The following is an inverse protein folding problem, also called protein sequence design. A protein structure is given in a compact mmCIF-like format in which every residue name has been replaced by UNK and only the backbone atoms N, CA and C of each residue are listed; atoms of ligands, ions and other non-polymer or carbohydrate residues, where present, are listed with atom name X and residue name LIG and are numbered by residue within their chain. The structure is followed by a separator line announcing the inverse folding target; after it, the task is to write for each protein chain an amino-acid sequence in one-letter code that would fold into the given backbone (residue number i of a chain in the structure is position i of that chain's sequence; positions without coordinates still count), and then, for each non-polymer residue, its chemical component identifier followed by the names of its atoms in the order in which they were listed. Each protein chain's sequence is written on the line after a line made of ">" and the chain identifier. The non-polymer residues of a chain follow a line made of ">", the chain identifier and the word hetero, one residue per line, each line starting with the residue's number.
data_IF_832989137167
#
_entry.id   IF_832989137167
#
_cell.length_a   1.000
_cell.length_b   1.000
_cell.length_c   1.000
_cell.angle_alpha   90.00
_cell.angle_beta   90.00
_cell.angle_gamma   90.00
#
_symmetry.space_group_name_H-M   'P 1'
#
loop_
_entity.id
_entity.type
_entity.pdbx_description
1 polymer ?
#
# COMPACT_ATOMS: atom_id res chain seq x y z
N UNK A 1 9.93 -9.60 -6.16
CA UNK A 1 10.29 -8.20 -6.07
C UNK A 1 10.11 -7.34 -7.48
N UNK A 2 11.00 -7.71 -8.20
CA UNK A 2 11.01 -7.00 -9.33
C UNK A 2 9.95 -7.01 -10.48
N UNK A 3 8.97 -7.78 -10.46
CA UNK A 3 7.72 -7.79 -11.09
C UNK A 3 7.12 -6.87 -10.16
N UNK A 4 6.82 -6.89 -8.99
CA UNK A 4 5.27 -6.13 -8.35
C UNK A 4 6.57 -4.61 -8.17
N UNK A 5 7.22 -4.78 -8.46
CA UNK A 5 7.85 -2.94 -8.32
C UNK A 5 7.84 -3.02 -9.72
N UNK A 6 8.14 -3.24 -10.88
CA UNK A 6 7.57 -2.68 -12.69
C UNK A 6 6.12 -2.65 -12.26
N UNK A 7 5.48 -3.44 -11.91
CA UNK A 7 3.99 -2.76 -11.85
C UNK A 7 3.48 -1.63 -10.96
N UNK A 8 4.46 -0.95 -10.12
CA UNK A 8 4.04 0.04 -9.00
C UNK A 8 4.70 1.16 -10.23
N UNK A 9 5.93 0.82 -10.71
CA UNK A 9 6.65 1.90 -11.65
C UNK A 9 5.80 2.61 -12.71
N UNK A 10 4.81 1.84 -13.23
CA UNK A 10 4.36 1.94 -14.46
C UNK A 10 2.76 2.61 -14.02
N UNK A 11 2.45 2.12 -12.52
CA UNK A 11 0.97 2.55 -12.15
C UNK A 11 0.83 4.09 -11.35
N UNK A 12 2.34 4.42 -10.72
CA UNK A 12 2.37 5.78 -10.22
C UNK A 12 2.84 6.81 -10.96
N UNK A 13 2.45 7.95 -10.21
CA UNK A 13 3.24 9.25 -12.05
C UNK A 13 4.98 9.30 -11.84
N UNK A 14 5.20 9.61 -12.92
CA UNK A 14 6.50 9.80 -13.20
C UNK A 14 7.34 10.64 -12.36
N UNK A 15 8.60 10.07 -11.38
CA UNK A 15 9.16 10.52 -10.60
C UNK A 15 8.86 9.77 -9.28
N UNK A 16 7.91 9.34 -9.12
CA UNK A 16 6.92 8.80 -7.72
C UNK A 16 7.69 7.81 -7.38
N UNK A 17 7.84 7.14 -6.35
CA UNK A 17 8.46 5.72 -5.04
C UNK A 17 7.41 5.16 -4.59
N UNK A 18 7.63 4.14 -4.26
CA UNK A 18 6.73 3.51 -3.43
C UNK A 18 6.08 4.10 -2.01
N UNK A 19 6.89 5.24 -1.94
CA UNK A 19 6.35 6.15 -0.58
C UNK A 19 4.89 6.71 -1.06
N UNK A 20 4.67 6.50 -1.70
CA UNK A 20 3.50 7.66 -2.58
C UNK A 20 2.37 7.37 -2.17
N UNK A 21 1.10 8.10 -1.57
CA UNK A 21 0.05 7.48 -0.66
C UNK A 21 -1.11 6.44 -1.34
N UNK A 22 -0.70 6.22 -2.67
CA UNK A 22 -1.43 5.53 -3.22
C UNK A 22 -1.22 3.82 -3.68
N UNK A 23 0.56 3.36 -2.79
CA UNK A 23 0.85 2.54 -2.79
C UNK A 23 1.02 2.00 -1.64
N UNK A 24 1.56 3.00 -1.09
CA UNK A 24 1.53 3.32 0.97
C UNK A 24 0.88 3.88 1.92
N UNK A 25 -0.35 3.60 1.94
CA UNK A 25 -1.33 4.23 2.57
C UNK A 25 -1.01 3.91 3.88
N UNK A 26 -0.33 3.37 4.57
CA UNK A 26 0.25 3.54 6.28
C UNK A 26 1.92 3.82 6.60
N UNK A 27 2.38 4.12 4.98
CA UNK A 27 3.89 4.52 5.36
C UNK A 27 4.03 5.88 5.80
N UNK A 28 5.53 6.41 5.78
CA UNK A 28 5.83 7.46 5.72
C UNK A 28 5.05 8.86 5.51
N UNK A 29 4.24 8.92 4.37
CA UNK A 29 3.52 9.78 3.77
C UNK A 29 1.82 9.49 4.14
N UNK A 30 1.78 8.61 5.20
CA UNK A 30 0.36 8.44 5.11
C UNK A 30 -0.71 9.20 6.25
N UNK A 31 -1.94 9.67 5.67
CA UNK A 31 -3.33 10.64 6.27
C UNK A 31 -3.41 9.83 7.56
N UNK A 32 -3.79 10.90 8.51
CA UNK A 32 -4.64 10.31 9.64
C UNK A 32 -5.14 10.00 9.48
N UNK A 33 -6.32 9.08 9.51
CA UNK A 33 -7.91 8.44 9.34
C UNK A 33 -8.47 8.15 10.55
N UNK A 34 -8.11 8.69 11.91
CA UNK A 34 -8.35 8.44 13.44
C UNK A 34 -9.52 9.43 13.42
N UNK A 35 -10.15 10.22 12.29
CA UNK A 35 -11.70 11.35 12.59
C UNK A 35 -12.46 11.20 11.66
N UNK A 36 -12.55 9.61 10.92
CA UNK A 36 -13.11 9.43 10.01
C UNK A 36 -14.16 8.39 10.19
N UNK A 37 -15.11 8.47 9.78
CA UNK A 37 -16.30 7.31 9.84
C UNK A 37 -15.87 6.43 8.86
N UNK A 38 -14.86 5.68 9.55
CA UNK A 38 -14.38 4.54 8.58
C UNK A 38 -15.01 3.10 8.73
N UNK A 39 -15.86 2.45 7.58
CA UNK A 39 -16.31 1.08 7.98
C UNK A 39 -15.46 0.10 8.52
N UNK A 40 -16.10 -0.73 9.24
CA UNK A 40 -15.57 -2.31 9.61
C UNK A 40 -14.95 -2.87 8.52
N UNK A 41 -13.83 -3.31 8.79
CA UNK A 41 -13.50 -3.88 7.24
C UNK A 41 -12.63 -5.33 7.56
N UNK A 42 -12.96 -6.21 7.17
CA UNK A 42 -12.63 -7.67 7.31
C UNK A 42 -11.23 -7.68 6.15
N UNK A 43 -10.04 -7.51 6.46
CA UNK A 43 -9.04 -8.29 5.84
C UNK A 43 -8.36 -9.46 5.42
N UNK A 44 -8.29 -10.35 4.47
CA UNK A 44 -7.69 -11.20 4.38
C UNK A 44 -6.07 -11.04 3.34
N UNK A 45 -5.49 -12.45 4.00
CA UNK A 45 -3.98 -12.01 3.71
C UNK A 45 -3.69 -13.25 3.52
N UNK A 46 -2.81 -13.51 2.32
CA UNK A 46 -2.30 -14.99 1.44
C UNK A 46 -1.37 -15.03 2.02
N UNK A 47 -1.16 -16.28 2.65
CA UNK A 47 -0.05 -16.92 3.79
C UNK A 47 1.49 -17.21 2.82
N UNK A 48 0.94 -17.40 1.68
CA UNK A 48 2.00 -17.09 0.13
C UNK A 48 2.46 -16.24 -0.68
N UNK A 49 1.67 -15.12 -0.19
CA UNK A 49 1.69 -13.74 -0.71
C UNK A 49 3.05 -12.95 -0.64
N UNK A 50 4.30 -12.67 -1.61
CA UNK A 50 5.02 -12.18 -1.41
C UNK A 50 5.39 -10.50 -0.79
N UNK A 51 3.89 -10.24 -0.56
CA UNK A 51 3.43 -9.06 0.02
C UNK A 51 3.01 -8.69 1.60
N UNK A 52 2.58 -10.00 1.86
CA UNK A 52 2.15 -10.08 3.42
C UNK A 52 2.76 -9.69 4.11
N UNK A 53 4.08 -8.83 4.08
CA UNK A 53 4.47 -8.00 5.28
C UNK A 53 3.90 -6.75 5.06
N UNK A 54 3.18 -6.41 3.75
CA UNK A 54 2.87 -4.85 3.62
C UNK A 54 1.73 -4.99 4.39
N UNK A 55 0.48 -5.87 4.74
CA UNK A 55 -0.46 -5.90 5.43
C UNK A 55 -0.29 -6.40 7.20
N UNK A 56 1.02 -6.16 7.75
CA UNK A 56 1.13 -6.59 9.13
C UNK A 56 1.67 -5.32 10.29
#
# INVERSE_FOLDING_TARGET
>A
MARTDWLWKVFLPEGSDRDHGAANVSGPNAEDLSGLEYPDTLVFVGGFDPLNDWQK
#
